data_IF_751648087929
#
_entry.id   IF_751648087929
#
_cell.length_a   1.000
_cell.length_b   1.000
_cell.length_c   1.000
_cell.angle_alpha   90.00
_cell.angle_beta   90.00
_cell.angle_gamma   90.00
#
_symmetry.space_group_name_H-M   'P 1'
#
loop_
_entity.id
_entity.type
_entity.pdbx_description
1 polymer ?
#
# COMPACT_ATOMS: atom_id res chain seq x y z
N UNK A 1 -11.15 10.29 10.99
CA UNK A 1 -11.07 9.65 13.00
C UNK A 1 -9.59 9.84 13.51
N UNK A 2 -8.66 8.83 13.53
CA UNK A 2 -8.08 8.86 14.10
C UNK A 2 -6.77 10.32 14.13
N UNK A 3 -6.94 10.94 12.59
CA UNK A 3 -6.39 12.37 12.71
C UNK A 3 -6.86 13.37 13.35
N UNK A 4 -8.59 13.16 13.81
CA UNK A 4 -8.95 14.17 14.16
C UNK A 4 -9.14 14.06 15.32
N UNK A 5 -8.84 12.90 16.40
CA UNK A 5 -8.98 12.18 17.74
C UNK A 5 -7.59 12.39 18.27
N UNK A 6 -6.59 12.33 17.60
CA UNK A 6 -5.14 12.19 18.21
C UNK A 6 -4.68 12.70 17.26
N UNK A 7 -4.57 13.86 17.12
CA UNK A 7 -3.72 14.54 15.71
C UNK A 7 -2.32 14.92 16.24
N UNK A 8 -1.47 14.10 17.01
CA UNK A 8 -0.06 14.18 17.76
C UNK A 8 0.18 12.62 17.35
N UNK A 9 1.40 12.18 16.75
CA UNK A 9 2.03 13.10 15.44
C UNK A 9 0.70 12.88 14.16
N UNK A 10 0.74 14.10 13.45
CA UNK A 10 -0.25 13.86 12.41
C UNK A 10 0.05 13.17 11.24
N UNK A 11 -0.77 12.33 10.89
CA UNK A 11 -1.02 11.24 9.27
C UNK A 11 -1.19 11.99 8.11
N UNK A 12 -1.78 13.42 8.27
CA UNK A 12 -1.98 14.21 6.89
C UNK A 12 -0.92 15.67 7.31
N UNK A 13 -0.50 16.07 6.09
CA UNK A 13 -0.02 17.65 6.12
C UNK A 13 -1.25 18.87 6.63
N UNK A 14 0.08 19.73 6.60
CA UNK A 14 -0.83 20.96 6.89
C UNK A 14 -1.86 21.61 5.94
N UNK A 15 -1.58 21.65 4.55
CA UNK A 15 -2.32 22.75 3.44
C UNK A 15 -3.43 21.53 3.32
N UNK A 16 -4.38 22.30 2.65
CA UNK A 16 -5.41 21.82 2.38
C UNK A 16 -4.85 21.31 0.96
N UNK A 17 -3.92 21.73 0.09
CA UNK A 17 -3.43 20.91 -1.15
C UNK A 17 -2.68 19.39 -0.75
N UNK A 18 -1.62 19.84 0.01
CA UNK A 18 -1.03 18.08 0.44
C UNK A 18 -1.81 17.19 0.72
N UNK A 19 -2.79 17.70 1.66
CA UNK A 19 -3.78 17.40 1.90
C UNK A 19 -4.58 16.03 1.26
N UNK A 20 -5.03 16.70 0.17
CA UNK A 20 -5.67 16.31 -1.51
C UNK A 20 -4.68 14.92 -1.96
N UNK A 21 -3.10 15.84 -2.44
CA UNK A 21 -2.28 15.15 -2.70
C UNK A 21 -2.28 13.17 -1.93
N UNK A 22 -1.86 13.01 -0.08
CA UNK A 22 -1.95 12.12 0.56
C UNK A 22 -2.94 11.17 0.68
N UNK A 23 -4.34 11.70 0.31
CA UNK A 23 -5.57 11.28 0.12
C UNK A 23 -5.56 10.52 -1.01
N UNK A 24 -5.34 11.30 -2.22
CA UNK A 24 -4.92 10.77 -3.60
C UNK A 24 -4.24 9.33 -3.76
N UNK A 25 -2.83 9.42 -2.88
CA UNK A 25 -1.76 8.49 -3.08
C UNK A 25 -2.79 7.45 -2.05
N UNK A 26 -2.95 7.49 -1.00
CA UNK A 26 -4.06 6.30 -0.63
C UNK A 26 -5.10 5.69 -0.77
N UNK A 27 -5.84 6.86 -1.34
CA UNK A 27 -7.09 6.25 -2.38
C UNK A 27 -6.71 5.11 -3.93
N UNK A 28 -5.93 5.95 -4.34
CA UNK A 28 -5.16 5.25 -5.39
C UNK A 28 -4.69 3.54 -4.81
N UNK A 29 -4.55 3.26 -3.86
CA UNK A 29 -4.63 2.00 -3.34
C UNK A 29 -5.59 1.48 -2.33
N UNK A 30 -6.60 1.85 -1.51
CA UNK A 30 -7.80 1.63 -0.66
C UNK A 30 -8.72 1.34 -1.72
N UNK A 31 -8.91 1.91 -3.05
CA UNK A 31 -9.95 2.23 -3.70
C UNK A 31 -9.89 1.02 -5.21
N UNK A 32 -8.23 1.34 -5.77
CA UNK A 32 -8.24 0.73 -7.25
C UNK A 32 -7.20 -0.24 -7.30
N UNK A 33 -6.80 -0.89 -5.94
CA UNK A 33 -5.50 -1.40 -5.82
C UNK A 33 -6.50 -2.96 -4.85
N UNK A 34 -6.73 -2.57 -3.94
CA UNK A 34 -6.49 -3.38 -2.57
C UNK A 34 -7.83 -4.32 -2.99
N UNK A 35 -9.11 -3.50 -3.31
CA UNK A 35 -10.36 -3.91 -3.03
C UNK A 35 -10.60 -5.13 -4.15
N UNK A 36 -10.15 -5.35 -5.14
CA UNK A 36 -9.65 -6.27 -5.98
C UNK A 36 -9.29 -7.39 -5.84
N UNK A 37 -8.55 -7.54 -5.08
CA UNK A 37 -7.74 -8.16 -4.47
C UNK A 37 -7.89 -8.80 -3.31
N UNK A 38 -8.83 -8.50 -3.01
CA UNK A 38 -9.91 -9.16 -1.29
C UNK A 38 -10.35 -10.06 -1.48
N UNK A 39 -9.66 -11.39 -0.36
CA UNK A 39 -10.43 -12.21 -0.64
C UNK A 39 -12.11 -12.77 -1.04
N UNK A 40 -12.47 -11.39 -0.48
CA UNK A 40 -14.48 -12.16 -1.32
C UNK A 40 -14.60 -11.86 -2.62
N UNK A 41 -13.58 -11.23 -3.02
CA UNK A 41 -13.33 -11.45 -4.86
C UNK A 41 -12.66 -12.18 -5.19
N UNK A 42 -11.73 -12.98 -4.67
CA UNK A 42 -10.69 -13.66 -5.29
C UNK A 42 -11.54 -15.35 -5.14
N UNK A 43 -12.37 -15.23 -3.80
CA UNK A 43 -13.29 -16.84 -3.79
C UNK A 43 -14.43 -16.46 -4.84
N UNK A 44 -15.14 -15.10 -4.91
CA UNK A 44 -15.97 -15.37 -6.24
C UNK A 44 -15.48 -15.77 -7.19
N UNK A 45 -14.06 -14.96 -7.87
CA UNK A 45 -13.64 -15.75 -9.25
C UNK A 45 -13.33 -17.38 -8.87
N UNK A 46 -13.00 -17.80 -7.97
CA UNK A 46 -12.89 -19.32 -7.85
C UNK A 46 -13.63 -20.17 -7.77
N UNK A 47 -14.70 -19.78 -7.02
CA UNK A 47 -16.33 -20.37 -7.23
C UNK A 47 -16.81 -20.07 -8.59
N UNK A 48 -17.05 -19.14 -8.98
CA UNK A 48 -18.19 -18.86 -10.06
C UNK A 48 -17.53 -19.28 -11.50
N UNK A 49 -16.64 -18.63 -11.41
CA UNK A 49 -15.44 -18.67 -12.85
C UNK A 49 -14.43 -19.57 -12.67
N UNK A 50 -14.30 -20.93 -11.84
CA UNK A 50 -13.43 -21.91 -11.83
C UNK A 50 -12.48 -21.14 -12.22
N UNK A 51 -11.78 -20.00 -11.93
CA UNK A 51 -10.31 -19.42 -11.51
C UNK A 51 -9.11 -20.22 -10.91
N UNK A 52 -8.46 -21.22 -11.57
CA UNK A 52 -7.55 -21.23 -10.66
C UNK A 52 -6.27 -20.44 -9.78
N UNK A 53 -5.07 -20.90 -9.11
CA UNK A 53 -4.58 -20.39 -8.40
C UNK A 53 -3.92 -19.22 -9.51
N UNK A 54 -3.52 -19.67 -10.88
CA UNK A 54 -2.49 -19.11 -11.47
C UNK A 54 -3.07 -17.75 -12.23
N UNK A 55 -4.58 -18.01 -12.61
CA UNK A 55 -5.51 -16.95 -12.92
C UNK A 55 -5.82 -16.07 -11.79
N UNK A 56 -5.52 -16.80 -10.56
CA UNK A 56 -5.81 -15.64 -9.25
C UNK A 56 -4.73 -14.38 -9.20
N UNK A 57 -3.81 -15.41 -9.49
CA UNK A 57 -2.42 -14.92 -9.18
C UNK A 57 -1.95 -13.74 -9.98
N UNK A 58 -2.67 -14.08 -11.57
CA UNK A 58 -2.41 -12.81 -12.54
C UNK A 58 -3.09 -12.02 -12.40
N UNK A 59 -4.94 -12.22 -11.96
CA UNK A 59 -5.38 -11.20 -11.62
C UNK A 59 -4.64 -10.08 -10.10
N UNK A 60 -4.36 -10.70 -9.64
CA UNK A 60 -3.88 -10.20 -8.71
C UNK A 60 -3.04 -9.35 -9.41
N UNK A 61 -1.99 -10.02 -9.99
CA UNK A 61 -0.51 -9.00 -10.54
C UNK A 61 -0.92 -7.68 -11.28
N UNK A 62 -1.84 -8.12 -12.10
CA UNK A 62 -2.14 -6.91 -12.96
C UNK A 62 -3.01 -5.95 -12.41
N UNK A 63 -3.93 -5.87 -11.26
CA UNK A 63 -4.52 -4.58 -10.30
C UNK A 63 -3.37 -4.45 -9.71
N UNK A 64 -2.18 -4.71 -8.93
CA UNK A 64 -0.99 -4.31 -7.96
C UNK A 64 -0.11 -3.78 -9.11
N UNK A 65 0.23 -4.50 -10.49
CA UNK A 65 1.52 -3.84 -11.40
C UNK A 65 0.77 -2.63 -11.80
N UNK A 66 -0.56 -2.15 -12.54
CA UNK A 66 -1.16 -0.87 -12.59
C UNK A 66 -0.92 -0.05 -11.83
N UNK A 67 -1.06 -0.69 -10.27
CA UNK A 67 -1.49 0.95 -9.49
C UNK A 67 -0.17 1.50 -9.64
N UNK A 68 1.02 0.15 -9.29
CA UNK A 68 2.60 0.55 -8.42
C UNK A 68 2.68 1.31 -9.84
N UNK A 69 3.02 0.85 -10.70
CA UNK A 69 3.12 1.95 -11.99
C UNK A 69 2.96 3.19 -11.94
N UNK A 70 1.52 3.39 -11.89
CA UNK A 70 0.96 4.93 -11.61
C UNK A 70 1.93 5.59 -10.40
N UNK A 71 1.95 4.67 -9.19
CA UNK A 71 2.16 5.37 -8.00
C UNK A 71 3.77 5.83 -7.79
N UNK A 72 4.91 4.61 -8.31
CA UNK A 72 6.12 4.69 -8.49
C UNK A 72 6.56 5.98 -9.24
N UNK A 73 5.83 6.55 -9.98
CA UNK A 73 5.69 7.56 -11.11
C UNK A 73 5.33 8.92 -10.13
N UNK A 74 4.03 8.77 -9.37
CA UNK A 74 3.93 10.01 -8.31
C UNK A 74 4.85 10.32 -7.12
N UNK A 75 5.35 8.90 -6.64
CA UNK A 75 6.36 9.13 -5.30
C UNK A 75 7.46 9.91 -6.13
N UNK A 76 7.97 9.36 -7.33
CA UNK A 76 8.71 10.61 -7.61
C UNK A 76 9.46 11.89 -7.44
N UNK A 77 7.85 12.51 -7.44
CA UNK A 77 7.79 14.31 -7.64
C UNK A 77 6.53 14.68 -6.02
N UNK A 78 6.36 13.35 -5.60
CA UNK A 78 5.94 13.85 -4.10
C UNK A 78 6.77 13.34 -2.82
N UNK A 79 7.47 12.74 -2.88
CA UNK A 79 8.07 12.32 -1.89
C UNK A 79 9.86 13.31 -1.90
N UNK A 80 9.61 13.81 -0.39
CA UNK A 80 11.22 14.66 -0.18
C UNK A 80 12.20 14.17 -0.03
N UNK A 81 12.33 13.01 0.89
CA UNK A 81 13.32 12.39 1.23
C UNK A 81 13.60 10.89 0.48
N UNK A 82 12.54 10.51 -0.50
CA UNK A 82 12.86 9.17 -0.90
C UNK A 82 12.52 8.16 -0.41
N UNK A 83 11.82 8.23 1.35
CA UNK A 83 11.66 7.12 2.44
C UNK A 83 9.84 7.27 2.47
N UNK A 84 9.65 8.18 2.43
CA UNK A 84 7.96 8.01 2.87
C UNK A 84 7.25 8.58 1.42
N UNK A 85 5.81 8.26 1.11
CA UNK A 85 4.93 8.46 -0.26
C UNK A 85 4.97 10.05 -0.46
N UNK A 86 4.72 10.50 0.50
CA UNK A 86 4.38 11.77 0.34
C UNK A 86 5.39 12.80 1.41
N UNK A 87 6.28 13.72 0.99
CA UNK A 87 7.38 14.71 1.85
C UNK A 87 8.27 13.70 2.69
N UNK A 88 8.48 14.02 4.04
CA UNK A 88 9.55 14.02 4.51
C UNK A 88 9.08 12.95 6.06
N UNK A 89 7.83 12.70 6.20
CA UNK A 89 7.05 11.72 7.72
C UNK A 89 5.83 11.03 6.92
N UNK A 90 5.50 10.41 7.95
CA UNK A 90 4.57 9.32 7.79
C UNK A 90 3.10 9.65 7.36
N UNK A 91 2.38 9.62 6.47
CA UNK A 91 1.24 9.56 6.28
C UNK A 91 0.47 8.87 5.87
N UNK A 92 -0.78 9.26 5.81
CA UNK A 92 -1.48 8.07 5.27
C UNK A 92 -1.46 7.44 4.52
N UNK A 93 -0.93 7.58 3.22
CA UNK A 93 -0.14 6.94 2.00
C UNK A 93 0.86 5.71 2.85
N UNK A 94 1.57 6.26 3.57
CA UNK A 94 2.32 5.63 4.13
C UNK A 94 2.20 4.32 4.71
N UNK A 95 0.83 4.14 5.33
CA UNK A 95 -0.29 3.40 6.13
C UNK A 95 -0.87 2.06 5.06
N UNK A 96 -1.12 2.89 4.06
CA UNK A 96 -1.57 2.07 2.85
C UNK A 96 -0.39 1.30 1.97
N UNK A 97 0.35 1.92 1.57
CA UNK A 97 1.65 1.28 0.59
C UNK A 97 2.06 -0.05 1.20
N UNK A 98 2.63 0.33 2.53
CA UNK A 98 3.13 -1.08 3.28
C UNK A 98 2.62 -2.71 3.12
N UNK A 99 0.80 -2.62 3.70
CA UNK A 99 0.41 -3.59 3.47
C UNK A 99 -0.01 -4.08 2.25
N UNK A 100 0.31 -3.24 1.35
CA UNK A 100 -0.18 -3.53 -0.49
C UNK A 100 0.99 -4.47 -0.74
N UNK A 101 2.78 -3.68 -0.62
CA UNK A 101 3.71 -4.11 -0.67
C UNK A 101 3.83 -5.47 0.38
N UNK A 102 2.88 -5.80 1.13
CA UNK A 102 3.20 -7.21 1.34
C UNK A 102 2.46 -7.94 0.67
N UNK A 103 0.89 -7.04 0.15
CA UNK A 103 0.21 -8.34 -0.51
C UNK A 103 0.86 -8.62 -2.14
N UNK A 104 1.84 -7.33 -2.57
CA UNK A 104 2.25 -7.86 -3.87
C UNK A 104 3.56 -8.69 -3.89
N UNK A 105 4.33 -9.18 -2.17
CA UNK A 105 5.13 -9.76 -2.17
C UNK A 105 4.10 -11.65 -2.33
N UNK A 106 2.95 -11.37 -1.05
CA UNK A 106 2.51 -12.83 -1.00
C UNK A 106 2.01 -12.94 -1.97
N UNK A 107 1.59 -12.20 -3.40
CA UNK A 107 1.11 -12.50 -4.65
C UNK A 107 2.13 -12.78 -5.34
N UNK A 108 3.37 -12.89 -5.06
CA UNK A 108 4.88 -13.12 -6.17
C UNK A 108 4.62 -12.04 -7.08
N UNK A 109 4.29 -10.38 -7.03
CA UNK A 109 4.30 -9.94 -8.37
C UNK A 109 5.64 -9.91 -8.13
N UNK A 110 6.34 -9.53 -9.39
CA UNK A 110 7.95 -8.79 -9.79
C UNK A 110 7.34 -7.44 -9.25
N UNK A 111 8.02 -6.89 -8.29
CA UNK A 111 8.02 -5.30 -7.78
C UNK A 111 9.39 -4.99 -8.27
N UNK A 112 10.44 -5.46 -8.87
CA UNK A 112 11.51 -4.91 -9.44
C UNK A 112 11.96 -3.69 -10.21
N UNK A 113 10.63 -3.40 -10.55
CA UNK A 113 9.71 -2.18 -11.83
C UNK A 113 9.96 -0.89 -10.72
N UNK A 114 9.27 -0.65 -9.23
CA UNK A 114 9.59 0.00 -8.71
C UNK A 114 10.34 0.36 -7.68
N UNK A 115 11.36 0.89 -7.90
CA UNK A 115 12.36 1.02 -7.08
C UNK A 115 12.16 1.69 -5.51
N UNK A 116 11.84 2.70 -6.04
CA UNK A 116 10.98 4.13 -5.39
C UNK A 116 9.84 3.48 -3.66
N UNK A 117 9.14 2.52 -4.19
CA UNK A 117 7.92 2.04 -3.65
C UNK A 117 8.84 1.26 -3.07
N UNK A 118 9.63 0.80 -3.15
CA UNK A 118 10.37 -0.72 -2.06
C UNK A 118 11.33 -0.09 -1.38
N UNK A 119 12.21 0.82 -2.15
CA UNK A 119 12.68 2.25 -1.14
C UNK A 119 12.08 2.53 0.24
N UNK A 120 10.93 3.27 0.43
CA UNK A 120 9.58 3.55 0.90
C UNK A 120 9.45 2.94 2.20
N UNK A 121 8.94 1.15 1.00
CA UNK A 121 8.74 0.01 2.53
C UNK A 121 9.61 -0.43 3.40
N UNK A 122 10.82 -0.25 2.66
CA UNK A 122 12.24 -1.02 3.08
C UNK A 122 12.25 0.09 4.22
N UNK A 123 12.03 1.44 4.44
CA UNK A 123 12.50 2.70 5.90
C UNK A 123 10.94 2.06 6.66
N UNK A 124 10.32 1.82 5.97
CA UNK A 124 8.66 2.33 6.77
C UNK A 124 8.86 0.98 7.73
N UNK A 125 9.04 -0.44 7.12
CA UNK A 125 9.44 -1.49 8.00
C UNK A 125 10.18 -1.83 8.50
N UNK A 126 11.38 -0.52 8.78
CA UNK A 126 12.31 -0.77 9.53
C UNK A 126 12.32 -0.09 11.20
N UNK A 127 10.85 0.91 10.66
CA UNK A 127 10.20 2.14 12.05
C UNK A 127 9.24 1.18 13.17
N UNK A 128 10.04 0.68 14.46
CA UNK A 128 9.34 0.02 15.61
C UNK A 128 7.65 0.05 15.55
N UNK A 129 6.65 1.44 14.90
CA UNK A 129 5.26 1.16 14.55
C UNK A 129 5.31 0.22 13.49
N UNK A 130 5.74 0.57 12.54
CA UNK A 130 5.48 -0.62 11.64
C UNK A 130 5.44 -1.81 11.51
N UNK A 131 6.75 -2.23 12.31
CA UNK A 131 7.49 -3.75 12.76
C UNK A 131 6.28 -4.08 13.78
N UNK A 132 5.90 -3.83 14.66
CA UNK A 132 4.37 -4.26 15.46
C UNK A 132 3.44 -4.31 15.22
N UNK A 133 2.96 -3.83 13.98
CA UNK A 133 2.13 -3.60 12.85
C UNK A 133 1.80 -5.04 12.01
N UNK A 134 2.97 -5.62 11.23
CA UNK A 134 3.49 -6.82 10.44
C UNK A 134 2.32 -7.73 11.33
N UNK A 135 1.88 -7.95 9.76
CA UNK A 135 0.83 -9.61 10.21
C UNK A 135 1.66 -10.99 11.40
N UNK A 136 2.86 -11.01 10.90
CA UNK A 136 4.09 -12.01 11.36
C UNK A 136 3.93 -11.39 12.92
N UNK A 137 3.67 -10.77 13.06
CA UNK A 137 3.71 -10.12 14.83
C UNK A 137 2.32 -9.93 15.62
N UNK A 138 1.60 -10.74 14.97
CA UNK A 138 -0.27 -10.56 15.87
C UNK A 138 -0.10 -11.86 16.31
N UNK A 139 -1.32 -11.81 17.26
CA UNK A 139 -1.02 -12.66 18.50
C UNK A 139 -1.54 -14.15 17.67
N UNK A 140 -2.66 -13.98 16.62
CA UNK A 140 -3.05 -15.06 15.85
C UNK A 140 -2.67 -15.35 14.98
N UNK A 141 -1.33 -14.95 14.44
CA UNK A 141 -0.10 -15.12 13.32
C UNK A 141 0.48 -16.79 13.27
N UNK A 142 -0.13 -17.22 14.26
CA UNK A 142 -0.16 -18.77 14.74
C UNK A 142 -0.69 -20.03 14.19
#
# INVERSE_FOLDING_TARGET
>A
YLEETHPDPPLLPRSSADRAQVRSLSLAIACDIHPLGNLRVLNYLRATFKADENALNAWVGEWIGMGFRALEERVRRSSGDGRHMYGSDVTLADLCIVPQMYNARRYKVDVQPYPRLRAVCAHLESLPAFARAAPEAQPDAR
#
